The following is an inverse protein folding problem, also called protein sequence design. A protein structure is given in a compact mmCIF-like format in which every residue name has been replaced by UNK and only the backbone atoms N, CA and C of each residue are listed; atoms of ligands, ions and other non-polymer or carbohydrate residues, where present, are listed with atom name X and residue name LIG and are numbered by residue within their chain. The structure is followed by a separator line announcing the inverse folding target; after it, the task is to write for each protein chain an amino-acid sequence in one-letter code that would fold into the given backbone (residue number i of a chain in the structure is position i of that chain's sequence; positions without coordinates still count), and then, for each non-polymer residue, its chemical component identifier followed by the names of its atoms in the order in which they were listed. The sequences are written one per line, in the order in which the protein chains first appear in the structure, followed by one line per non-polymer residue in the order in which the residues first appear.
data_IF_113621994146
#
_entry.id   IF_113621994146
#
_cell.length_a   1.000
_cell.length_b   1.000
_cell.length_c   1.000
_cell.angle_alpha   90.00
_cell.angle_beta   90.00
_cell.angle_gamma   90.00
#
_symmetry.space_group_name_H-M   'P 1'
#
loop_
_entity.id
_entity.type
_entity.pdbx_description
1 polymer ?
#
# COMPACT_ATOMS: atom_id res chain seq x y z
N UNK A 1 -7.12 13.90 -15.31
CA UNK A 1 -6.23 12.79 -15.96
C UNK A 1 -4.91 13.20 -14.93
N UNK A 2 -4.80 13.21 -13.84
CA UNK A 2 -3.02 13.06 -13.36
C UNK A 2 -2.26 13.16 -13.86
N UNK A 3 -1.14 13.21 -14.17
CA UNK A 3 0.12 13.43 -14.36
C UNK A 3 1.06 12.16 -13.56
N UNK A 4 0.85 11.34 -13.98
CA UNK A 4 1.77 10.19 -13.27
C UNK A 4 2.97 9.96 -14.19
N UNK A 5 3.94 10.33 -13.31
CA UNK A 5 5.57 10.64 -13.30
C UNK A 5 6.20 9.21 -13.38
N UNK A 6 6.98 9.38 -14.48
CA UNK A 6 7.25 7.97 -15.27
C UNK A 6 8.57 7.03 -14.11
N UNK A 7 8.39 7.85 -12.88
CA UNK A 7 9.07 7.23 -11.29
C UNK A 7 8.21 5.79 -10.59
N UNK A 8 6.99 6.01 -11.11
CA UNK A 8 5.90 4.79 -10.27
C UNK A 8 6.27 3.44 -11.19
N UNK A 9 6.36 2.73 -10.28
CA UNK A 9 6.74 1.38 -10.74
C UNK A 9 5.10 0.34 -10.72
N UNK A 10 4.30 1.11 -9.31
CA UNK A 10 3.08 0.31 -8.86
C UNK A 10 2.54 1.00 -8.00
N UNK A 11 1.59 0.72 -7.68
CA UNK A 11 0.58 1.46 -6.37
C UNK A 11 0.63 0.24 -5.09
N UNK A 12 0.12 0.10 -4.07
CA UNK A 12 -0.21 -0.17 -3.07
C UNK A 12 -1.59 0.16 -2.72
N UNK A 13 -2.17 -0.56 -2.50
CA UNK A 13 -3.95 -0.75 -1.84
C UNK A 13 -3.77 -1.19 -0.89
N UNK A 14 -4.67 -0.69 0.02
CA UNK A 14 -4.80 -1.35 1.60
C UNK A 14 -6.61 -1.00 1.44
N UNK A 15 -7.11 -2.31 1.58
CA UNK A 15 -8.70 -2.37 1.81
C UNK A 15 -8.98 -2.81 3.39
N UNK A 16 -9.77 -2.34 3.73
CA UNK A 16 -10.47 -2.67 5.37
C UNK A 16 -11.33 -3.86 4.69
N UNK A 17 -10.93 -5.20 4.76
CA UNK A 17 -11.67 -5.89 4.80
C UNK A 17 -12.92 -6.61 6.14
N UNK A 18 -12.29 -6.86 7.32
CA UNK A 18 -13.45 -6.93 8.50
C UNK A 18 -12.30 -6.84 9.55
N UNK A 19 -13.15 -6.18 10.77
CA UNK A 19 -12.19 -5.63 12.15
C UNK A 19 -11.47 -6.52 12.34
N UNK A 20 -9.85 -6.32 12.35
CA UNK A 20 -8.72 -6.78 12.92
C UNK A 20 -8.40 -7.46 11.36
N UNK A 21 -8.53 -6.82 9.92
CA UNK A 21 -8.00 -7.35 8.82
C UNK A 21 -8.04 -6.63 7.88
N UNK A 22 -6.49 -6.54 7.64
CA UNK A 22 -6.26 -5.62 5.94
C UNK A 22 -5.78 -6.48 4.74
N UNK A 23 -6.31 -5.78 3.54
CA UNK A 23 -6.15 -6.83 2.73
C UNK A 23 -4.85 -5.56 1.76
N UNK A 24 -3.88 -5.94 1.53
CA UNK A 24 -2.65 -4.68 0.82
C UNK A 24 -2.48 -6.20 -0.29
N UNK A 25 -2.74 -4.98 -1.31
CA UNK A 25 -2.75 -5.23 -2.69
C UNK A 25 -1.44 -4.56 -3.65
N UNK A 26 -0.56 -5.31 -4.25
CA UNK A 26 0.26 -4.26 -5.17
C UNK A 26 -0.01 -4.30 -6.77
N UNK A 27 -0.28 -3.07 -6.98
CA UNK A 27 -1.04 -2.98 -8.53
C UNK A 27 0.22 -2.47 -9.59
N UNK A 28 0.50 -2.91 -10.25
CA UNK A 28 1.22 -2.34 -11.25
C UNK A 28 0.79 -1.13 -12.04
N UNK A 29 1.65 -0.13 -12.55
CA UNK A 29 1.50 0.96 -13.19
C UNK A 29 -0.17 0.70 -14.23
N UNK A 30 -0.09 -0.46 -14.63
CA UNK A 30 -0.78 -1.09 -16.01
C UNK A 30 -1.73 -1.54 -15.53
N UNK A 31 -2.31 -1.16 -13.85
CA UNK A 31 -3.08 -1.55 -13.58
C UNK A 31 -3.82 -3.41 -13.16
N UNK A 32 -2.35 -4.02 -13.33
CA UNK A 32 -2.45 -5.19 -13.09
C UNK A 32 -2.17 -6.19 -11.74
N UNK A 33 -2.80 -6.90 -10.65
CA UNK A 33 -2.34 -6.78 -9.75
C UNK A 33 -1.37 -7.71 -9.43
N UNK A 34 -0.12 -7.69 -8.64
CA UNK A 34 1.04 -8.67 -9.25
C UNK A 34 1.40 -9.16 -7.75
N UNK A 35 0.57 -8.83 -6.39
CA UNK A 35 0.91 -9.37 -5.15
C UNK A 35 -0.12 -9.12 -4.27
N UNK A 36 -0.86 -10.06 -3.67
CA UNK A 36 -1.45 -9.52 -2.78
C UNK A 36 -1.50 -10.69 -1.49
N UNK A 37 -1.58 -9.91 -0.20
CA UNK A 37 -1.18 -10.40 1.31
C UNK A 37 -1.93 -9.60 2.31
N UNK A 38 -2.03 -10.50 3.63
CA UNK A 38 -3.52 -9.88 4.37
C UNK A 38 -2.39 -9.62 5.62
N UNK A 39 -2.63 -8.62 6.41
CA UNK A 39 -2.64 -8.25 7.41
C UNK A 39 -3.50 -8.37 8.58
N UNK A 40 -3.46 -9.08 9.60
CA UNK A 40 -3.91 -9.59 10.62
C UNK A 40 -3.74 -8.73 11.66
N UNK A 41 -4.18 -7.94 12.99
CA UNK A 41 -4.06 -6.88 13.78
C UNK A 41 -5.08 -6.84 14.95
N UNK A 42 -5.01 -6.44 16.08
CA UNK A 42 -5.58 -6.43 16.84
C UNK A 42 -6.71 -5.34 16.75
N UNK A 43 -7.68 -5.06 16.99
CA UNK A 43 -8.86 -3.69 17.08
C UNK A 43 -8.25 -2.72 17.39
N UNK A 44 -7.18 -3.01 18.54
CA UNK A 44 -6.38 -1.85 19.55
C UNK A 44 -5.35 -1.00 18.41
N UNK A 45 -4.41 -1.63 17.40
CA UNK A 45 -3.41 -1.37 16.79
C UNK A 45 -4.54 -0.31 15.05
N UNK A 46 -6.03 -0.32 15.19
CA UNK A 46 -6.51 0.03 14.03
C UNK A 46 -6.65 1.56 13.67
N UNK A 47 -5.19 2.12 13.77
CA UNK A 47 -4.79 3.67 13.46
C UNK A 47 -3.86 3.75 12.26
N UNK A 48 -4.36 4.92 11.33
CA UNK A 48 -3.70 5.03 10.18
C UNK A 48 -1.78 4.71 10.02
N UNK A 49 -1.06 5.21 11.06
CA UNK A 49 0.09 4.61 11.26
C UNK A 49 0.23 3.27 11.33
N UNK A 50 -0.64 2.27 11.70
CA UNK A 50 -0.12 0.73 11.90
C UNK A 50 -0.43 0.70 10.51
N UNK A 51 -1.47 1.23 9.45
CA UNK A 51 -1.79 0.45 7.96
C UNK A 51 -0.68 0.90 7.09
N UNK A 52 -0.38 2.01 7.25
CA UNK A 52 0.75 2.31 6.58
C UNK A 52 2.47 1.86 6.81
N UNK A 53 2.94 1.70 8.16
CA UNK A 53 3.68 0.69 8.55
C UNK A 53 4.00 -0.83 8.09
N UNK A 54 2.48 -1.63 8.24
CA UNK A 54 2.13 -2.30 7.47
C UNK A 54 1.96 -2.45 6.04
N UNK A 55 1.92 -2.07 5.41
CA UNK A 55 2.14 -1.47 3.84
C UNK A 55 3.30 -0.86 3.71
N UNK A 56 4.20 -0.61 4.03
CA UNK A 56 5.96 -0.20 4.27
C UNK A 56 6.01 -0.96 4.24
N UNK A 57 6.66 -2.34 5.04
CA UNK A 57 6.86 -3.82 5.60
C UNK A 57 6.41 -4.58 4.07
N UNK A 58 4.98 -4.90 3.82
CA UNK A 58 4.62 -5.86 2.90
C UNK A 58 5.19 -5.52 1.67
N UNK A 59 5.18 -4.01 0.77
CA UNK A 59 5.72 -3.24 -0.33
C UNK A 59 7.26 -3.90 -0.74
N UNK A 60 8.40 -3.68 0.94
CA UNK A 60 9.92 -3.84 0.83
C UNK A 60 10.04 -5.47 0.78
N UNK A 61 9.22 -6.42 0.96
CA UNK A 61 9.17 -7.66 0.34
C UNK A 61 9.19 -7.78 -1.19
N UNK A 62 8.83 -7.04 -1.90
CA UNK A 62 8.54 -7.13 -3.00
C UNK A 62 9.95 -5.87 -3.63
N UNK A 63 10.37 -5.84 -2.65
CA UNK A 63 11.01 -4.64 -2.99
C UNK A 63 10.88 -3.25 -3.70
N UNK A 64 9.88 -2.46 -3.27
CA UNK A 64 9.67 -1.30 -3.28
C UNK A 64 9.07 -1.01 -1.79
N UNK A 65 9.33 0.84 -2.34
CA UNK A 65 8.61 1.66 -1.42
C UNK A 65 7.65 2.78 -1.50
N UNK A 66 7.77 3.33 -0.29
CA UNK A 66 6.64 4.76 -0.92
C UNK A 66 6.83 5.45 0.28
N UNK A 67 6.02 7.37 -0.16
CA UNK A 67 6.49 8.11 0.95
C UNK A 67 5.25 8.08 1.57
N UNK A 68 4.96 8.67 2.78
CA UNK A 68 3.92 8.39 3.65
C UNK A 68 3.33 10.13 2.97
N UNK A 69 3.88 10.58 2.81
CA UNK A 69 3.24 12.06 2.08
C UNK A 69 2.51 11.79 0.77
N UNK A 70 2.80 10.46 0.26
CA UNK A 70 2.27 10.30 -1.15
C UNK A 70 0.80 9.18 -0.83
N UNK A 71 0.54 8.82 0.56
CA UNK A 71 -0.74 8.01 0.80
C UNK A 71 -1.50 8.67 0.55
N UNK A 72 -2.62 8.23 -0.63
CA UNK A 72 -4.09 9.09 -0.60
C UNK A 72 -4.90 7.93 -0.33
N UNK A 73 -5.79 8.69 0.35
CA UNK A 73 -6.90 7.66 0.96
C UNK A 73 -8.16 7.97 -0.11
N UNK A 74 -8.65 6.27 -0.06
CA UNK A 74 -9.52 5.92 -1.28
C UNK A 74 -10.74 5.27 -0.31
N UNK A 75 -11.39 6.60 0.17
CA UNK A 75 -12.50 6.36 0.85
C UNK A 75 -12.57 5.95 2.32
N UNK A 76 -13.04 5.96 3.30
CA UNK A 76 -13.04 5.15 4.40
C UNK A 76 -12.25 4.57 4.70
N UNK A 77 -12.03 2.98 4.16
CA UNK A 77 -11.86 1.59 4.30
C UNK A 77 -10.68 1.62 3.37
N UNK A 78 -9.91 2.72 2.80
CA UNK A 78 -8.93 2.29 1.93
C UNK A 78 -8.24 3.48 1.35
N UNK A 79 -6.53 2.66 0.96
CA UNK A 79 -5.88 3.69 0.71
C UNK A 79 -5.13 3.38 -0.69
N UNK A 80 -4.81 4.25 -1.14
CA UNK A 80 -3.25 3.41 -2.25
C UNK A 80 -2.12 5.05 -1.86
N UNK A 81 -0.91 3.98 -2.57
CA UNK A 81 0.12 4.74 -2.54
C UNK A 81 1.04 4.65 -3.91
N UNK A 82 1.93 5.54 -4.53
CA UNK A 82 2.62 5.33 -5.56
C UNK A 82 3.45 5.05 -4.83
N UNK A 83 4.06 3.38 -5.44
CA UNK A 83 5.47 2.55 -5.16
C UNK A 83 6.46 3.04 -5.84
N UNK A 84 7.55 3.76 -5.15
CA UNK A 84 8.83 3.87 -5.78
C UNK A 84 9.71 2.55 -6.29
N UNK A 85 10.77 1.99 -6.43
CA UNK A 85 11.72 1.24 -6.68
C UNK A 85 12.35 1.71 -5.38
N UNK A 86 12.70 0.16 -4.32
CA UNK A 86 13.79 0.38 -3.08
C UNK A 86 14.88 0.91 -3.26
N UNK A 87 15.60 1.61 -2.81
CA UNK A 87 16.79 1.38 -3.37
C UNK A 87 17.81 1.04 -2.83
N UNK A 88 17.24 -0.49 -2.61
CA UNK A 88 18.30 -1.52 -1.95
C UNK A 88 18.97 -2.28 -3.22
N UNK A 89 19.91 -1.92 -3.31
CA UNK A 89 20.98 -2.31 -4.49
C UNK A 89 21.93 -2.94 -3.19
#
# INVERSE_FOLDING_TARGET
MADFTASQAAVVRIERSEQGRWDLSVISDAGVAMGHGVYLFDADHDDAEDEQAAALDFVRDYGFRFERDAVQADGPDAFWAPLLPSDQQ
#
